data_IF_331440653497
#
_entry.id   IF_331440653497
#
_cell.length_a   1.000
_cell.length_b   1.000
_cell.length_c   1.000
_cell.angle_alpha   90.00
_cell.angle_beta   90.00
_cell.angle_gamma   90.00
#
_symmetry.space_group_name_H-M   'P 1'
#
loop_
_entity.id
_entity.type
_entity.pdbx_description
1 polymer ?
#
# COMPACT_ATOMS: atom_id res chain seq x y z
N UNK A 1 12.01 1.19 16.59
CA UNK A 1 10.98 1.12 15.57
C UNK A 1 10.56 -0.18 14.55
N UNK A 2 9.12 0.00 14.43
CA UNK A 2 9.05 -1.23 13.35
C UNK A 2 9.14 -0.99 11.88
N UNK A 3 10.23 -1.77 11.65
CA UNK A 3 10.49 -2.04 10.19
C UNK A 3 9.33 -2.06 8.91
N UNK A 4 8.66 -1.37 8.29
CA UNK A 4 7.30 -1.33 7.37
C UNK A 4 7.67 -0.75 6.47
N UNK A 5 7.10 -1.75 5.80
CA UNK A 5 6.93 -1.76 4.14
C UNK A 5 5.56 -1.75 3.31
N UNK A 6 5.18 -0.71 2.49
CA UNK A 6 4.05 -1.07 1.62
C UNK A 6 3.75 -1.83 0.60
N UNK A 7 2.98 -2.92 0.77
CA UNK A 7 2.64 -3.66 -0.10
C UNK A 7 1.38 -3.37 -1.23
N UNK A 8 1.78 -3.02 -2.13
CA UNK A 8 0.30 -2.51 -3.24
C UNK A 8 0.16 -2.49 -4.61
N UNK A 9 -0.87 -2.39 -4.93
CA UNK A 9 -0.66 -2.36 -6.77
C UNK A 9 -1.83 -2.23 -7.62
N UNK A 10 -2.34 -2.37 -8.86
CA UNK A 10 -3.23 -2.88 -9.77
C UNK A 10 -3.98 -3.69 -9.87
N UNK A 11 -5.48 -3.94 -9.43
CA UNK A 11 -6.27 -4.78 -9.34
C UNK A 11 -6.05 -6.33 -10.26
N UNK A 12 -5.85 -5.23 -11.88
CA UNK A 12 -4.83 -6.45 -13.11
C UNK A 12 -3.72 -6.75 -12.66
N UNK A 13 -3.26 -7.01 -11.54
CA UNK A 13 -1.49 -7.33 -11.92
C UNK A 13 -1.61 -8.42 -11.66
N UNK A 14 -0.61 -9.08 -12.97
CA UNK A 14 -0.73 -10.24 -13.73
C UNK A 14 -0.19 -11.70 -12.75
N UNK A 15 -0.81 -12.92 -13.03
CA UNK A 15 -0.44 -14.07 -11.93
C UNK A 15 0.93 -14.25 -11.54
N UNK A 16 2.01 -14.18 -12.48
CA UNK A 16 3.15 -14.17 -12.38
C UNK A 16 3.64 -13.07 -11.14
N UNK A 17 3.53 -11.69 -11.17
CA UNK A 17 4.12 -10.88 -10.17
C UNK A 17 3.00 -11.04 -9.42
N UNK A 18 1.45 -11.78 -9.32
CA UNK A 18 1.37 -11.72 -7.71
C UNK A 18 1.83 -13.15 -7.17
N UNK A 19 2.43 -14.20 -7.35
CA UNK A 19 3.09 -15.05 -7.20
C UNK A 19 4.37 -14.20 -6.62
N UNK A 20 5.26 -13.57 -7.25
CA UNK A 20 6.54 -12.85 -6.86
C UNK A 20 6.06 -11.80 -5.54
N UNK A 21 5.00 -11.30 -5.57
CA UNK A 21 4.69 -10.49 -4.66
C UNK A 21 4.37 -11.31 -3.08
N UNK A 22 3.60 -11.98 -3.23
CA UNK A 22 3.29 -13.39 -2.47
C UNK A 22 4.81 -13.60 -1.59
N UNK A 23 5.99 -14.15 -2.36
CA UNK A 23 7.22 -14.64 -1.92
C UNK A 23 7.85 -13.35 -1.48
N UNK A 24 7.67 -12.02 -1.91
CA UNK A 24 8.40 -10.99 -1.81
C UNK A 24 7.80 -10.52 0.17
N UNK A 25 6.66 -10.92 0.26
CA UNK A 25 5.92 -10.45 1.46
C UNK A 25 6.08 -11.13 2.51
N UNK A 26 6.75 -12.77 2.14
CA UNK A 26 7.02 -13.72 3.25
C UNK A 26 8.50 -13.57 3.35
N UNK A 27 9.45 -13.30 2.45
CA UNK A 27 10.60 -12.70 2.78
C UNK A 27 10.95 -11.75 3.54
N UNK A 28 10.06 -11.01 3.53
CA UNK A 28 10.23 -9.79 4.39
C UNK A 28 9.66 -9.94 5.76
N UNK A 29 8.40 -10.61 5.97
CA UNK A 29 8.08 -10.98 6.40
C UNK A 29 9.35 -11.88 7.86
N UNK A 30 10.30 -12.62 6.99
CA UNK A 30 11.26 -13.53 7.92
C UNK A 30 12.20 -12.89 8.27
N UNK A 31 12.58 -11.56 7.77
CA UNK A 31 13.41 -10.35 7.70
C UNK A 31 12.66 -9.53 8.78
N UNK A 32 11.60 -9.64 9.41
CA UNK A 32 11.33 -8.61 10.32
C UNK A 32 10.36 -7.53 10.04
N UNK A 33 9.66 -7.43 8.86
CA UNK A 33 9.37 -6.51 7.79
C UNK A 33 7.61 -6.30 8.13
N UNK A 34 6.93 -5.74 8.64
CA UNK A 34 5.52 -5.38 8.62
C UNK A 34 4.70 -4.92 7.43
N UNK A 35 4.15 -5.22 6.78
CA UNK A 35 3.22 -4.94 5.33
C UNK A 35 2.33 -4.23 6.10
N UNK A 36 2.01 -3.10 5.16
CA UNK A 36 0.97 -1.87 4.89
C UNK A 36 0.61 -2.61 3.75
N UNK A 37 -0.48 -2.04 3.79
CA UNK A 37 -1.74 -2.92 2.72
C UNK A 37 -3.13 -2.18 2.69
N UNK A 38 -3.82 -1.94 1.27
CA UNK A 38 -5.04 -1.76 1.61
C UNK A 38 -6.74 -3.03 1.17
N UNK A 39 -6.37 -4.05 1.27
CA UNK A 39 -7.60 -5.46 0.97
C UNK A 39 -8.00 -5.27 -0.24
N UNK A 40 -7.57 -4.48 -1.28
CA UNK A 40 -7.95 -4.59 -2.77
C UNK A 40 -7.96 -6.05 -3.21
N UNK A 41 -8.57 -6.51 -4.09
CA UNK A 41 -8.06 -7.39 -4.98
C UNK A 41 -6.74 -7.32 -5.73
N UNK A 42 -6.35 -8.75 -6.17
CA UNK A 42 -5.04 -8.74 -7.05
C UNK A 42 -3.96 -8.46 -6.01
N UNK A 43 -2.67 -6.92 -6.32
CA UNK A 43 -1.96 -7.08 -6.00
C UNK A 43 -1.49 -7.39 -3.89
N UNK A 44 -3.02 -6.08 -3.43
CA UNK A 44 -2.89 -6.37 -2.03
C UNK A 44 -3.08 -7.63 -1.29
N UNK A 45 -4.26 -8.28 -2.08
CA UNK A 45 -4.45 -9.62 -1.29
C UNK A 45 -3.02 -10.70 -1.78
N UNK A 46 -2.55 -10.07 -2.75
CA UNK A 46 -0.84 -11.42 -2.66
C UNK A 46 -0.06 -10.81 -1.53
N UNK A 47 0.41 -9.59 -1.01
CA UNK A 47 1.41 -8.95 -0.19
C UNK A 47 0.68 -10.08 1.32
N UNK A 48 -0.87 -9.28 1.31
CA UNK A 48 -1.58 -10.05 2.55
C UNK A 48 -1.24 -11.51 2.62
N UNK A 49 -1.18 -12.96 1.88
CA UNK A 49 -1.56 -13.60 1.56
C UNK A 49 0.35 -14.47 2.16
N UNK A 50 1.43 -13.43 1.86
CA UNK A 50 2.89 -13.85 2.51
C UNK A 50 3.25 -12.68 3.77
N UNK A 51 2.27 -11.95 4.02
CA UNK A 51 2.69 -11.08 5.07
C UNK A 51 1.93 -12.20 6.58
N UNK A 52 2.83 -11.45 7.55
CA UNK A 52 2.64 -12.17 9.01
C UNK A 52 1.20 -11.28 9.61
N UNK A 53 1.03 -11.97 10.47
CA UNK A 53 -0.58 -11.54 11.11
C UNK A 53 -0.05 -10.35 11.94
N UNK A 54 0.87 -9.27 11.98
CA UNK A 54 1.00 -8.31 12.30
C UNK A 54 1.02 -7.28 10.79
N UNK A 55 0.58 -7.66 10.02
CA UNK A 55 0.22 -6.58 8.97
C UNK A 55 -0.86 -5.66 9.46
N UNK A 56 -0.62 -4.59 8.59
CA UNK A 56 -1.35 -3.02 9.12
C UNK A 56 -2.14 -2.96 7.70
N UNK A 57 -3.23 -3.14 7.46
CA UNK A 57 -4.40 -3.59 6.48
C UNK A 57 -5.13 -2.35 6.73
N UNK A 58 -5.14 -1.54 5.60
CA UNK A 58 -5.83 -0.16 5.94
C UNK A 58 -7.25 0.09 5.19
N UNK A 59 -8.24 -0.02 5.63
CA UNK A 59 -9.87 -0.17 5.05
C UNK A 59 -10.81 1.20 4.93
N UNK A 60 -10.99 1.42 3.77
CA UNK A 60 -12.08 2.55 3.90
C UNK A 60 -13.29 2.64 4.89
N UNK A 61 -13.39 1.58 5.13
CA UNK A 61 -14.92 1.40 5.72
C UNK A 61 -14.86 0.15 6.83
N UNK A 62 -15.38 -0.40 8.23
CA UNK A 62 -15.53 -1.38 8.86
C UNK A 62 -15.52 -2.52 7.69
N UNK A 63 -15.10 -3.50 8.06
CA UNK A 63 -15.46 -5.17 7.22
C UNK A 63 -15.41 -4.66 5.74
N UNK A 64 -14.58 -3.80 5.15
CA UNK A 64 -14.80 -3.83 3.75
C UNK A 64 -13.96 -5.04 3.09
N UNK A 65 -15.14 -5.61 2.05
CA UNK A 65 -14.45 -7.08 1.12
C UNK A 65 -14.32 -8.36 2.39
N UNK A 66 -14.94 -7.92 3.77
CA UNK A 66 -14.65 -9.04 4.63
C UNK A 66 -13.64 -8.97 5.25
N UNK A 67 -13.16 -7.82 5.38
CA UNK A 67 -11.74 -7.83 6.06
C UNK A 67 -11.78 -7.88 7.86
N UNK A 68 -11.33 -8.32 8.61
CA UNK A 68 -11.04 -8.26 9.89
C UNK A 68 -10.40 -7.35 10.53
N UNK A 69 -9.53 -6.43 9.83
CA UNK A 69 -8.77 -5.26 10.19
C UNK A 69 -9.65 -4.17 10.71
N UNK A 70 -8.81 -4.13 11.82
CA UNK A 70 -9.45 -2.12 13.02
C UNK A 70 -8.89 -1.04 12.15
N UNK A 71 -8.00 -1.46 10.95
CA UNK A 71 -7.55 0.00 10.84
C UNK A 71 -8.29 0.79 10.02
N UNK A 72 -9.57 1.34 10.04
CA UNK A 72 -10.18 2.28 9.38
C UNK A 72 -10.78 2.80 10.14
N UNK A 73 -11.25 3.80 9.60
CA UNK A 73 -11.94 5.36 10.70
C UNK A 73 -12.36 5.67 11.67
N UNK A 74 -13.42 4.48 11.83
CA UNK A 74 -14.10 4.13 13.26
C UNK A 74 -12.92 3.63 14.48
N UNK A 75 -11.61 3.09 14.66
CA UNK A 75 -10.51 3.20 15.24
C UNK A 75 -9.87 4.55 15.07
N UNK A 76 -8.87 4.69 14.13
CA UNK A 76 -8.29 5.57 13.68
C UNK A 76 -8.73 6.87 14.10
N UNK A 77 -9.87 7.18 14.37
CA UNK A 77 -10.32 8.67 14.53
C UNK A 77 -10.61 9.63 13.43
N UNK A 78 -11.77 10.60 13.53
CA UNK A 78 -12.05 11.29 12.74
C UNK A 78 -11.16 11.81 12.35
N UNK A 79 -10.25 12.71 13.27
CA UNK A 79 -9.26 13.26 13.36
C UNK A 79 -8.07 13.42 12.58
N UNK A 80 -7.43 12.06 12.55
CA UNK A 80 -6.45 11.68 12.23
C UNK A 80 -6.83 11.21 10.77
N UNK A 81 -8.13 10.59 10.25
CA UNK A 81 -8.66 10.23 9.10
C UNK A 81 -8.67 12.18 8.39
N UNK A 82 -9.13 12.90 9.08
CA UNK A 82 -9.32 14.14 8.32
C UNK A 82 -7.90 14.29 7.39
N UNK A 83 -6.93 14.57 8.74
CA UNK A 83 -5.44 14.79 8.18
C UNK A 83 -4.84 13.76 7.16
N UNK A 84 -5.67 13.15 6.71
CA UNK A 84 -5.29 11.84 5.58
C UNK A 84 -6.24 11.82 4.82
N UNK A 85 -7.11 12.85 4.86
CA UNK A 85 -7.65 12.83 3.75
C UNK A 85 -7.71 14.24 2.80
N UNK A 86 -6.97 15.29 3.52
CA UNK A 86 -5.79 16.75 3.34
C UNK A 86 -4.99 16.00 2.44
N UNK A 87 -4.01 15.00 3.17
CA UNK A 87 -2.78 14.68 2.48
C UNK A 87 -3.55 13.84 0.49
N UNK A 88 -4.27 12.98 0.99
CA UNK A 88 -4.97 12.64 0.36
C UNK A 88 -5.46 13.46 -1.64
N UNK A 89 -5.84 14.78 -0.93
CA UNK A 89 -6.86 15.63 -1.43
C UNK A 89 -5.22 16.59 -2.31
N UNK A 90 -4.63 16.52 -1.67
CA UNK A 90 -3.55 17.59 -2.21
C UNK A 90 -2.56 16.85 -3.13
N UNK A 91 -2.75 15.43 -2.71
CA UNK A 91 -1.31 14.40 -3.80
C UNK A 91 -2.79 14.17 -4.76
N UNK A 92 -3.90 14.22 -4.96
CA UNK A 92 -4.71 13.63 -5.92
C UNK A 92 -4.99 14.31 -7.13
N UNK A 93 -4.61 14.21 -8.50
CA UNK A 93 -5.24 14.87 -9.67
C UNK A 93 -6.47 15.95 -9.47
N UNK A 94 -7.68 15.26 -9.47
CA UNK A 94 -9.51 15.63 -9.54
C UNK A 94 -10.08 14.65 -7.92
N UNK A 95 -9.54 15.02 -6.82
CA UNK A 95 -9.79 14.35 -5.28
C UNK A 95 -11.12 15.22 -5.03
N UNK A 96 -11.63 16.25 -5.42
CA UNK A 96 -12.73 16.52 -5.30
C UNK A 96 -13.79 16.08 -6.05
N UNK A 97 -13.84 16.05 -7.39
CA UNK A 97 -14.62 15.64 -8.40
C UNK A 97 -14.69 13.93 -7.53
N UNK A 98 -13.80 13.35 -6.87
CA UNK A 98 -14.58 11.61 -6.47
C UNK A 98 -15.66 11.85 -6.10
N UNK A 99 -16.50 10.32 -6.26
CA UNK A 99 -17.66 10.36 -4.86
C UNK A 99 -16.94 10.11 -3.67
N UNK A 100 -17.74 10.39 -2.40
CA UNK A 100 -17.28 10.02 -0.97
C UNK A 100 -16.52 8.60 -1.39
N UNK A 101 -16.95 7.68 -1.27
CA UNK A 101 -16.02 6.43 -1.30
C UNK A 101 -14.75 6.01 -1.96
N UNK A 102 -15.05 6.73 -3.17
CA UNK A 102 -13.76 6.99 -3.78
C UNK A 102 -12.71 7.75 -3.38
N UNK A 103 -13.01 8.87 -2.36
CA UNK A 103 -12.27 9.28 -1.80
C UNK A 103 -11.45 8.84 -0.42
N UNK A 104 -12.72 7.67 -0.02
CA UNK A 104 -12.07 6.94 1.11
C UNK A 104 -11.08 6.13 0.63
N UNK A 105 -11.34 5.85 -0.68
CA UNK A 105 -10.50 4.54 -1.16
C UNK A 105 -9.02 5.58 -1.70
N UNK A 106 -8.85 7.33 -1.97
CA UNK A 106 -7.69 7.27 -1.57
C UNK A 106 -6.92 7.57 -0.50
N UNK A 107 -7.48 8.16 0.85
CA UNK A 107 -7.50 8.56 2.27
C UNK A 107 -6.60 7.64 2.92
N UNK A 108 -7.51 6.30 2.36
CA UNK A 108 -6.88 4.87 3.48
C UNK A 108 -5.09 4.78 2.72
N UNK A 109 -4.73 5.09 1.85
CA UNK A 109 -3.14 4.92 1.19
C UNK A 109 -2.50 5.83 1.28
N UNK A 110 -3.01 6.71 1.92
CA UNK A 110 -1.89 7.74 2.45
C UNK A 110 -1.49 7.27 4.04
N UNK A 111 -2.16 5.98 4.82
CA UNK A 111 -1.74 5.44 5.96
C UNK A 111 -1.14 4.28 5.81
N UNK A 112 -1.38 3.63 4.75
CA UNK A 112 -0.71 2.98 3.64
C UNK A 112 0.97 3.55 3.73
N UNK A 113 1.75 4.13 3.36
CA UNK A 113 2.44 5.06 2.94
C UNK A 113 3.17 5.69 4.36
N UNK A 114 2.44 6.36 5.49
CA UNK A 114 2.98 7.07 6.26
C UNK A 114 2.51 6.48 7.85
N UNK A 115 1.72 5.61 7.56
CA UNK A 115 1.86 4.49 8.97
C UNK A 115 0.43 5.18 9.82
N UNK A 116 0.00 4.49 10.47
CA UNK A 116 -1.26 4.75 11.41
C UNK A 116 -1.05 6.17 12.19
N UNK A 117 -0.17 6.61 12.83
CA UNK A 117 -0.05 8.16 13.30
C UNK A 117 0.23 9.15 11.91
N UNK A 118 0.87 9.03 10.61
CA UNK A 118 1.11 9.46 9.88
C UNK A 118 2.48 10.37 9.73
N UNK A 119 3.30 9.89 10.55
CA UNK A 119 4.61 10.39 11.18
C UNK A 119 5.65 9.25 10.53
N UNK A 120 4.80 8.13 10.37
CA UNK A 120 6.11 6.76 10.68
C UNK A 120 5.69 6.47 8.97
N UNK A 121 6.53 7.06 8.12
CA UNK A 121 7.13 6.32 7.00
C UNK A 121 7.12 4.96 6.75
N UNK A 122 6.74 4.05 5.58
CA UNK A 122 7.51 3.07 5.20
C UNK A 122 8.87 3.45 4.91
N UNK A 123 9.55 2.26 5.15
CA UNK A 123 11.21 2.37 4.48
C UNK A 123 10.95 2.34 3.05
N UNK A 124 10.38 1.79 2.17
CA UNK A 124 9.48 1.39 1.05
C UNK A 124 8.61 1.27 0.81
N UNK A 125 8.20 1.15 -0.61
CA UNK A 125 7.26 0.93 -1.46
C UNK A 125 7.10 -0.40 -2.72
N UNK A 126 6.86 -1.47 -2.00
CA UNK A 126 6.70 -2.42 -3.18
C UNK A 126 5.57 -2.88 -4.47
N UNK A 127 5.43 -2.33 -5.30
CA UNK A 127 4.30 -2.45 -6.20
C UNK A 127 4.11 -2.84 -7.36
N UNK A 128 3.34 -2.89 -8.41
CA UNK A 128 3.00 -3.16 -9.53
C UNK A 128 1.64 -2.10 -10.45
N UNK A 129 2.25 -1.19 -11.26
CA UNK A 129 1.26 -0.68 -12.16
C UNK A 129 1.54 -1.03 -13.51
N UNK A 130 0.61 -0.92 -14.45
CA UNK A 130 0.63 -1.64 -15.68
C UNK A 130 1.60 -0.81 -16.87
N UNK A 131 2.14 0.31 -16.18
CA UNK A 131 2.91 1.55 -17.27
C UNK A 131 4.12 1.76 -16.36
N UNK A 132 4.33 0.87 -15.70
CA UNK A 132 5.92 1.19 -14.30
C UNK A 132 5.45 2.43 -14.03
N UNK A 133 4.24 3.30 -13.91
CA UNK A 133 4.40 4.70 -13.34
C UNK A 133 3.68 4.74 -12.32
N UNK A 134 3.10 6.30 -12.02
CA UNK A 134 2.26 6.47 -10.91
C UNK A 134 0.69 6.10 -11.39
N UNK A 135 -0.37 5.71 -11.73
CA UNK A 135 -1.43 5.41 -13.01
C UNK A 135 -2.36 4.81 -11.74
N UNK A 136 -3.68 5.27 -12.21
CA UNK A 136 -4.62 4.50 -10.95
C UNK A 136 -4.62 4.67 -10.04
N UNK A 137 -5.25 3.58 -8.95
CA UNK A 137 -5.89 3.66 -7.57
C UNK A 137 -3.98 3.95 -6.72
N UNK A 138 -3.37 2.80 -7.41
CA UNK A 138 -2.23 2.97 -6.90
C UNK A 138 -1.23 4.05 -7.23
N UNK A 139 -1.29 5.08 -8.04
CA UNK A 139 -0.44 6.02 -8.33
C UNK A 139 -0.83 7.02 -6.76
N UNK A 140 -2.03 6.89 -6.16
CA UNK A 140 -2.24 7.87 -5.02
C UNK A 140 -0.92 8.05 -4.44
N UNK A 141 -0.71 6.40 -3.79
CA UNK A 141 0.25 5.93 -3.12
C UNK A 141 1.84 6.28 -3.26
N UNK A 142 1.92 5.99 -4.89
CA UNK A 142 3.23 6.43 -5.16
C UNK A 142 3.78 8.09 -5.36
N UNK A 143 2.42 9.02 -5.02
CA UNK A 143 2.48 10.11 -5.08
C UNK A 143 3.29 10.76 -3.79
N UNK A 144 2.25 10.05 -3.12
CA UNK A 144 2.53 10.54 -1.64
C UNK A 144 4.12 9.60 -1.25
N UNK A 145 4.62 8.66 -1.54
CA UNK A 145 5.88 8.31 -1.32
C UNK A 145 6.97 9.29 -1.94
N UNK A 146 6.98 9.82 -3.45
CA UNK A 146 7.77 10.61 -3.97
C UNK A 146 7.91 12.09 -3.15
N UNK A 147 6.69 12.65 -2.70
CA UNK A 147 7.18 13.95 -1.78
C UNK A 147 7.85 13.61 -0.08
N UNK A 148 7.44 12.47 -0.08
CA UNK A 148 8.23 11.72 1.21
C UNK A 148 9.66 11.32 1.45
N UNK A 149 10.34 11.10 -0.24
CA UNK A 149 11.66 10.79 -0.25
C UNK A 149 11.52 8.95 -0.45
N UNK A 150 10.36 8.63 0.00
CA UNK A 150 10.07 6.61 0.06
C UNK A 150 10.59 6.05 -1.29
N UNK A 151 11.96 5.24 -0.89
CA UNK A 151 12.16 4.55 -2.31
C UNK A 151 11.03 3.81 -2.85
N UNK A 152 10.44 3.85 -4.22
CA UNK A 152 9.49 2.76 -5.20
C UNK A 152 10.05 1.94 -5.64
N UNK A 153 9.88 0.38 -5.41
CA UNK A 153 10.69 -0.92 -6.38
C UNK A 153 9.17 -1.21 -7.47
N UNK A 154 8.59 -0.48 -8.02
CA UNK A 154 7.66 -1.31 -9.35
C UNK A 154 8.14 -2.26 -10.03
N UNK A 155 7.38 -3.48 -9.48
CA UNK A 155 7.78 -4.85 -10.48
C UNK A 155 7.45 -4.99 -11.93
N UNK A 156 6.83 -3.95 -12.52
CA UNK A 156 6.74 -3.68 -13.96
C UNK A 156 7.78 -3.34 -14.27
N UNK A 157 8.65 -2.40 -13.82
CA UNK A 157 10.40 -2.55 -14.37
C UNK A 157 11.39 -3.32 -14.04
N UNK A 158 12.00 -3.76 -15.22
CA UNK A 158 12.29 -4.98 -15.42
C UNK A 158 14.27 -4.87 -14.06
N UNK A 159 14.90 -3.52 -13.97
CA UNK A 159 15.32 -3.72 -12.90
C UNK A 159 14.97 -3.49 -11.55
N UNK A 160 14.18 -2.61 -11.04
CA UNK A 160 13.27 -2.73 -10.07
C UNK A 160 13.10 -4.25 -9.44
N UNK A 161 12.24 -5.31 -10.40
CA UNK A 161 11.75 -6.67 -10.45
C UNK A 161 13.28 -7.78 -10.32
N UNK A 162 14.29 -7.24 -11.20
CA UNK A 162 15.49 -8.48 -10.54
C UNK A 162 16.32 -7.72 -9.34
N UNK A 163 15.79 -6.58 -8.87
CA UNK A 163 16.41 -6.04 -7.20
C UNK A 163 15.79 -6.67 -6.59
N UNK A 164 14.70 -7.03 -6.81
CA UNK A 164 13.57 -7.83 -5.72
C UNK A 164 14.01 -9.12 -5.64
N UNK A 165 13.86 -9.57 -7.05
CA UNK A 165 13.98 -11.24 -6.73
C UNK A 165 15.60 -11.79 -6.17
N UNK A 166 16.63 -10.67 -6.17
CA UNK A 166 17.67 -11.06 -5.52
C UNK A 166 17.88 -11.81 -4.03
N UNK A 167 16.45 -10.78 -3.54
CA UNK A 167 16.65 -10.94 -1.89
C UNK A 167 15.88 -11.43 -1.42
N UNK A 168 14.80 -12.24 -2.68
CA UNK A 168 14.09 -13.43 -1.97
C UNK A 168 14.57 -14.67 -1.46
N UNK A 169 16.18 -15.29 -2.04
CA UNK A 169 16.92 -16.19 -0.99
C UNK A 169 16.65 -16.20 0.15
N UNK A 170 16.33 -16.81 1.31
CA UNK A 170 16.60 -16.92 2.39
C UNK A 170 17.37 -17.49 3.10
#
# INVERSE_FOLDING_TARGET
MLRTYTGIGARATPPEVLGLMTRAAFALMKRGYVLRSGHAIGADSAFERGAGSAAQIFLPVPGWRGSASSFHVGILGAQLWGRAREIAAAHHPAFAGLSHFVQDLHTRNVFQVLGPTLDSPSEFVLCWTADGEASGGTGQALRIAAIHGIPVYNLQRPRERAHVERYLVL
#
